data_IF_946526677503
#
_entry.id   IF_946526677503
#
_cell.length_a   1.000
_cell.length_b   1.000
_cell.length_c   1.000
_cell.angle_alpha   90.00
_cell.angle_beta   90.00
_cell.angle_gamma   90.00
#
_symmetry.space_group_name_H-M   'P 1'
#
loop_
_entity.id
_entity.type
_entity.pdbx_description
1 polymer ?
#
# COMPACT_ATOMS: atom_id res chain seq x y z
N UNK A 1 -42.20 74.53 5.13
CA UNK A 1 -40.70 74.93 4.83
C UNK A 1 -40.30 75.16 3.87
N UNK A 2 -40.09 75.64 2.44
CA UNK A 2 -39.08 75.73 1.22
C UNK A 2 -38.55 74.35 0.66
N UNK A 3 -39.06 73.87 -0.14
CA UNK A 3 -38.35 73.37 -1.31
C UNK A 3 -37.30 73.94 -1.89
N UNK A 4 -36.77 73.94 -2.45
CA UNK A 4 -36.36 72.73 -4.17
C UNK A 4 -34.89 72.34 -4.08
N UNK A 5 -34.40 71.36 -5.18
CA UNK A 5 -34.02 71.67 -6.46
C UNK A 5 -32.56 70.36 -6.72
N UNK A 6 -32.58 69.55 -7.74
CA UNK A 6 -33.39 69.17 -8.84
C UNK A 6 -32.19 69.08 -9.85
N UNK A 7 -32.15 67.74 -10.91
CA UNK A 7 -31.56 67.48 -12.36
C UNK A 7 -30.27 67.57 -12.60
N UNK A 8 -29.66 66.59 -12.95
CA UNK A 8 -29.79 65.91 -14.80
C UNK A 8 -28.74 64.87 -14.57
N UNK A 9 -29.47 63.78 -15.51
CA UNK A 9 -29.64 63.46 -16.65
C UNK A 9 -29.95 62.31 -17.40
N UNK A 10 -30.47 61.25 -17.83
CA UNK A 10 -31.21 61.13 -19.35
C UNK A 10 -29.85 60.31 -19.88
N UNK A 11 -30.60 59.18 -20.37
CA UNK A 11 -31.72 59.08 -21.28
C UNK A 11 -31.65 57.76 -22.29
N UNK A 12 -32.90 56.79 -22.73
CA UNK A 12 -33.68 56.19 -23.70
C UNK A 12 -32.80 55.10 -24.02
N UNK A 13 -33.12 53.75 -23.86
CA UNK A 13 -34.46 53.22 -24.65
C UNK A 13 -34.04 52.63 -26.01
N UNK A 14 -34.36 51.44 -26.05
CA UNK A 14 -34.69 50.59 -27.63
C UNK A 14 -33.93 50.46 -28.90
N UNK A 15 -33.11 49.51 -28.79
CA UNK A 15 -34.08 48.87 -30.05
C UNK A 15 -33.28 47.39 -30.25
N UNK A 16 -33.67 46.25 -31.35
CA UNK A 16 -33.13 44.91 -31.85
C UNK A 16 -33.53 45.56 -33.16
N UNK A 17 -32.64 44.92 -34.51
CA UNK A 17 -32.80 43.88 -35.11
C UNK A 17 -31.17 43.26 -35.31
N UNK A 18 -31.20 42.39 -36.35
CA UNK A 18 -30.16 41.06 -36.20
C UNK A 18 -28.86 41.34 -37.35
N UNK A 19 -28.77 39.98 -38.30
CA UNK A 19 -27.87 39.02 -37.74
C UNK A 19 -26.59 38.98 -38.99
N UNK A 20 -26.57 37.75 -38.93
CA UNK A 20 -24.59 37.64 -39.92
C UNK A 20 -23.25 38.04 -39.84
N UNK A 21 -22.19 37.09 -39.79
CA UNK A 21 -21.85 35.81 -40.03
C UNK A 21 -20.35 35.28 -39.90
N UNK A 22 -19.85 34.46 -39.76
CA UNK A 22 -18.62 33.79 -39.81
C UNK A 22 -16.87 35.03 -39.82
N UNK A 23 -15.99 34.87 -39.07
CA UNK A 23 -14.79 34.13 -39.49
C UNK A 23 -14.13 33.83 -38.40
N UNK A 24 -13.43 32.74 -38.89
CA UNK A 24 -12.93 31.63 -37.68
C UNK A 24 -11.55 32.48 -37.07
N UNK A 25 -11.16 31.66 -36.09
CA UNK A 25 -10.16 31.59 -34.92
C UNK A 25 -10.22 30.10 -34.34
N UNK A 26 -9.27 29.33 -35.16
CA UNK A 26 -9.10 27.43 -34.15
C UNK A 26 -8.06 28.09 -33.58
N UNK A 27 -7.94 28.28 -32.10
CA UNK A 27 -7.00 27.25 -31.56
C UNK A 27 -7.88 27.76 -29.84
N UNK A 28 -6.95 26.53 -28.91
CA UNK A 28 -7.31 26.27 -28.01
C UNK A 28 -8.44 25.06 -27.55
N UNK A 29 -7.87 24.03 -28.27
CA UNK A 29 -8.22 22.80 -27.37
C UNK A 29 -6.96 21.79 -27.08
N UNK A 30 -5.99 22.35 -26.43
CA UNK A 30 -4.75 21.81 -25.87
C UNK A 30 -4.50 22.04 -24.93
N UNK A 31 -5.46 22.01 -23.42
CA UNK A 31 -5.35 22.75 -22.39
C UNK A 31 -5.99 21.69 -21.21
N UNK A 32 -6.48 20.42 -21.04
CA UNK A 32 -7.49 20.13 -20.50
C UNK A 32 -7.22 18.93 -20.25
N UNK A 33 -5.92 18.09 -20.69
CA UNK A 33 -5.63 16.80 -20.14
C UNK A 33 -4.68 16.27 -19.26
N UNK A 34 -4.26 17.17 -18.58
CA UNK A 34 -2.88 16.68 -17.61
C UNK A 34 -3.49 16.36 -15.85
N UNK A 35 -4.85 16.98 -15.91
CA UNK A 35 -5.36 17.37 -14.36
C UNK A 35 -6.03 15.70 -13.71
N UNK A 36 -6.68 14.86 -14.73
CA UNK A 36 -7.64 14.24 -14.33
C UNK A 36 -6.96 12.66 -13.80
N UNK A 37 -5.96 12.57 -13.82
CA UNK A 37 -5.01 11.53 -12.67
C UNK A 37 -5.16 11.34 -11.31
N UNK A 38 -4.77 12.84 -11.17
CA UNK A 38 -4.47 13.18 -9.76
C UNK A 38 -6.02 13.02 -8.95
N UNK A 39 -6.71 14.13 -9.61
CA UNK A 39 -8.28 14.59 -9.59
C UNK A 39 -9.26 13.11 -8.54
N UNK A 40 -8.79 11.70 -10.19
CA UNK A 40 -9.26 10.78 -9.89
C UNK A 40 -8.70 10.20 -8.22
N UNK A 41 -7.67 9.86 -8.38
CA UNK A 41 -6.92 9.45 -7.24
C UNK A 41 -7.43 10.04 -6.14
N UNK A 42 -7.32 11.11 -5.68
CA UNK A 42 -7.90 11.54 -4.84
C UNK A 42 -9.29 11.42 -4.38
N UNK A 43 -10.51 11.58 -5.27
CA UNK A 43 -11.81 11.10 -5.37
C UNK A 43 -11.94 9.72 -4.67
N UNK A 44 -11.10 9.07 -5.22
CA UNK A 44 -11.13 7.38 -4.80
C UNK A 44 -10.73 7.20 -3.41
N UNK A 45 -9.50 8.21 -2.68
CA UNK A 45 -9.31 7.92 -1.87
C UNK A 45 -9.97 8.63 -0.76
N UNK A 46 -10.99 9.38 -1.10
CA UNK A 46 -11.99 10.26 -0.55
C UNK A 46 -13.40 9.21 -0.34
N UNK A 47 -13.50 8.61 -1.33
CA UNK A 47 -14.19 8.01 -1.36
C UNK A 47 -14.29 6.47 -0.36
N UNK A 48 -13.20 5.78 -0.16
CA UNK A 48 -12.93 4.56 0.70
C UNK A 48 -12.91 5.19 1.92
N UNK A 49 -12.41 6.43 2.01
CA UNK A 49 -12.58 6.94 3.98
C UNK A 49 -13.73 7.12 4.28
N UNK A 50 -14.97 7.60 3.29
CA UNK A 50 -16.02 8.15 3.40
C UNK A 50 -17.28 6.17 3.50
N UNK A 51 -17.02 5.12 2.66
CA UNK A 51 -17.06 4.18 2.90
C UNK A 51 -16.53 3.20 3.98
N UNK A 52 -15.12 3.29 4.66
CA UNK A 52 -14.92 2.61 5.39
C UNK A 52 -15.84 3.41 7.12
N UNK A 53 -15.88 4.48 6.94
CA UNK A 53 -16.58 5.49 7.98
C UNK A 53 -17.75 4.90 8.51
N UNK A 54 -18.81 4.55 6.82
CA UNK A 54 -20.50 3.96 7.02
C UNK A 54 -20.40 3.16 7.26
N UNK A 55 -19.29 1.58 7.07
CA UNK A 55 -19.02 0.61 6.99
C UNK A 55 -19.15 0.07 8.81
N UNK A 56 -18.15 1.18 9.50
CA UNK A 56 -17.59 1.45 10.96
C UNK A 56 -18.78 1.73 12.05
N UNK A 57 -19.94 2.36 10.84
CA UNK A 57 -21.20 2.76 11.71
C UNK A 57 -22.26 1.75 11.36
N UNK A 58 -22.59 0.89 10.56
CA UNK A 58 -23.03 0.26 10.51
C UNK A 58 -22.45 -1.11 11.35
N UNK A 59 -21.70 -1.84 11.63
CA UNK A 59 -20.76 -2.15 12.29
C UNK A 59 -21.59 -2.09 13.84
N UNK A 60 -20.98 -0.49 14.60
CA UNK A 60 -21.53 -0.28 15.89
C UNK A 60 -23.27 -0.28 15.77
N UNK A 61 -23.97 -0.33 15.11
CA UNK A 61 -25.14 -0.36 15.15
C UNK A 61 -25.86 -1.63 15.14
N UNK A 62 -24.93 -3.01 14.59
CA UNK A 62 -25.20 -4.19 14.89
C UNK A 62 -24.68 -4.74 16.03
N UNK A 63 -23.61 -4.09 16.73
CA UNK A 63 -23.02 -4.45 18.08
C UNK A 63 -24.03 -3.87 19.04
N UNK A 64 -24.81 -2.39 18.96
CA UNK A 64 -25.50 -2.05 19.98
C UNK A 64 -26.87 -3.07 20.04
N UNK A 65 -27.34 -3.98 18.53
CA UNK A 65 -28.22 -4.77 18.74
C UNK A 65 -27.97 -5.53 18.83
N UNK A 66 -26.71 -6.50 19.48
CA UNK A 66 -26.08 -7.33 19.91
C UNK A 66 -26.34 -7.07 21.91
N UNK A 67 -25.65 -6.09 21.85
CA UNK A 67 -25.61 -5.72 23.75
C UNK A 67 -27.11 -5.48 23.67
N UNK A 68 -27.91 -4.88 23.02
CA UNK A 68 -29.28 -5.27 23.37
C UNK A 68 -30.24 -6.61 24.57
N UNK A 69 -28.82 -7.40 23.53
CA UNK A 69 -29.63 -9.01 23.86
C UNK A 69 -28.87 -9.45 24.77
N UNK A 70 -27.81 -8.91 25.50
CA UNK A 70 -26.76 -9.54 26.24
C UNK A 70 -27.69 -9.79 27.40
N UNK A 71 -28.45 -8.54 28.25
CA UNK A 71 -29.21 -8.63 29.48
C UNK A 71 -30.31 -9.84 29.31
N UNK A 72 -31.35 -9.39 28.68
CA UNK A 72 -32.45 -10.26 28.32
C UNK A 72 -32.42 -11.33 28.04
N UNK A 73 -31.94 -12.02 27.11
CA UNK A 73 -31.62 -13.26 26.31
C UNK A 73 -30.01 -14.06 26.86
N UNK A 74 -29.48 -13.44 26.73
CA UNK A 74 -27.65 -14.33 26.83
C UNK A 74 -27.57 -14.61 28.32
N UNK A 75 -27.69 -13.18 29.52
CA UNK A 75 -27.13 -13.58 30.98
C UNK A 75 -28.77 -14.01 31.30
N UNK A 76 -29.80 -13.89 31.39
CA UNK A 76 -30.92 -14.44 31.77
C UNK A 76 -31.52 -16.00 31.13
N UNK A 77 -31.37 -16.02 30.52
CA UNK A 77 -31.42 -16.96 29.77
C UNK A 77 -30.93 -18.69 30.54
N UNK A 78 -29.34 -18.50 30.78
CA UNK A 78 -28.98 -19.81 31.74
C UNK A 78 -30.07 -20.06 33.03
N UNK A 79 -30.21 -18.79 33.43
CA UNK A 79 -30.80 -18.59 35.39
C UNK A 79 -32.32 -18.87 35.18
N UNK A 80 -33.37 -19.16 33.82
CA UNK A 80 -34.64 -19.16 33.57
C UNK A 80 -35.76 -20.42 34.48
N UNK A 81 -34.67 -21.51 33.78
CA UNK A 81 -34.83 -22.63 34.49
C UNK A 81 -35.29 -22.17 36.25
N UNK A 82 -34.30 -22.32 36.63
CA UNK A 82 -33.98 -22.10 37.92
C UNK A 82 -35.43 -20.81 38.64
N UNK A 83 -35.68 -20.14 37.63
CA UNK A 83 -36.83 -19.04 38.28
C UNK A 83 -38.07 -19.49 38.15
N UNK A 84 -38.06 -19.99 36.51
CA UNK A 84 -39.39 -20.52 36.60
C UNK A 84 -39.95 -21.80 36.29
N UNK A 85 -39.56 -22.91 37.39
CA UNK A 85 -39.70 -24.55 37.72
C UNK A 85 -41.14 -25.00 37.17
N UNK A 86 -41.91 -24.00 36.74
CA UNK A 86 -43.10 -24.59 36.13
C UNK A 86 -43.25 -24.71 34.64
N UNK A 87 -42.66 -23.95 34.04
CA UNK A 87 -42.41 -23.65 32.76
C UNK A 87 -41.60 -24.62 31.79
N UNK A 88 -40.93 -25.81 32.63
CA UNK A 88 -39.87 -26.50 31.64
C UNK A 88 -40.18 -28.11 32.31
N UNK A 89 -41.60 -29.26 32.31
CA UNK A 89 -41.33 -29.79 32.93
C UNK A 89 -40.36 -30.94 32.47
N UNK A 90 -39.17 -31.70 32.96
CA UNK A 90 -37.95 -32.24 32.40
C UNK A 90 -36.65 -31.28 32.43
N UNK A 91 -36.99 -30.42 32.33
CA UNK A 91 -35.44 -29.79 32.12
C UNK A 91 -34.96 -30.05 33.50
N UNK A 92 -33.67 -30.74 33.66
CA UNK A 92 -33.04 -30.93 34.60
C UNK A 92 -32.24 -29.66 34.40
N UNK A 93 -32.08 -28.65 35.63
CA UNK A 93 -31.09 -27.95 36.01
C UNK A 93 -30.16 -28.30 35.93
N UNK A 94 -29.15 -27.86 35.22
CA UNK A 94 -27.55 -27.96 35.02
C UNK A 94 -26.87 -28.09 36.33
N UNK A 95 -25.96 -28.46 36.93
CA UNK A 95 -25.49 -28.01 38.02
C UNK A 95 -25.72 -27.11 38.43
N UNK A 96 -25.71 -26.21 40.02
CA UNK A 96 -25.40 -25.12 40.16
C UNK A 96 -23.54 -24.33 39.56
N UNK A 97 -22.70 -25.14 39.83
CA UNK A 97 -21.79 -24.56 39.30
C UNK A 97 -21.32 -24.23 38.01
N UNK A 98 -22.22 -25.37 36.80
CA UNK A 98 -22.22 -25.28 35.61
C UNK A 98 -22.75 -23.76 35.11
N UNK A 99 -24.31 -23.38 35.68
CA UNK A 99 -24.92 -22.48 35.62
C UNK A 99 -23.81 -21.47 35.79
N UNK A 100 -23.54 -21.22 36.51
CA UNK A 100 -22.19 -19.95 37.00
C UNK A 100 -21.30 -19.86 36.74
N UNK A 101 -20.32 -21.20 36.11
CA UNK A 101 -19.63 -20.96 35.31
C UNK A 101 -20.21 -20.49 33.95
N UNK A 102 -21.03 -20.61 33.10
CA UNK A 102 -21.36 -20.20 31.96
C UNK A 102 -21.89 -18.43 32.20
N UNK A 103 -22.71 -18.61 33.06
CA UNK A 103 -23.16 -16.97 33.89
C UNK A 103 -21.75 -16.06 33.41
N UNK A 104 -20.72 -16.28 34.12
CA UNK A 104 -19.50 -15.85 34.32
C UNK A 104 -18.68 -15.96 32.58
N UNK A 105 -18.45 -16.77 32.29
CA UNK A 105 -18.33 -16.99 30.84
C UNK A 105 -19.13 -16.41 29.73
N UNK A 106 -20.02 -15.95 29.96
CA UNK A 106 -20.90 -14.72 29.08
C UNK A 106 -21.03 -13.25 30.05
N UNK A 107 -20.86 -12.84 31.22
CA UNK A 107 -20.18 -11.74 31.70
C UNK A 107 -19.36 -11.51 31.54
N UNK A 108 -18.01 -12.51 31.06
CA UNK A 108 -16.73 -12.31 30.74
C UNK A 108 -16.66 -11.46 28.93
N UNK A 109 -17.53 -12.29 28.28
CA UNK A 109 -17.80 -12.20 26.81
C UNK A 109 -18.26 -10.67 26.75
N UNK A 110 -19.23 -10.28 27.38
CA UNK A 110 -20.10 -8.87 27.43
C UNK A 110 -19.35 -7.78 28.15
N UNK A 111 -18.52 -7.98 28.90
CA UNK A 111 -17.69 -6.81 29.13
C UNK A 111 -16.50 -6.67 28.12
N UNK A 112 -16.17 -7.38 27.33
CA UNK A 112 -14.92 -7.22 26.30
C UNK A 112 -16.20 -6.77 25.14
N UNK A 113 -17.28 -7.62 24.68
CA UNK A 113 -18.16 -6.81 23.61
C UNK A 113 -18.23 -5.30 24.28
N UNK A 114 -18.86 -4.57 25.03
CA UNK A 114 -18.81 -3.53 25.67
C UNK A 114 -17.78 -2.76 25.34
N UNK A 115 -16.31 -3.22 26.06
CA UNK A 115 -15.22 -2.43 26.05
C UNK A 115 -14.68 -2.46 24.37
N UNK A 116 -15.27 -3.29 23.40
CA UNK A 116 -14.95 -3.24 21.83
C UNK A 116 -15.96 -2.45 21.80
N UNK A 117 -17.11 -2.40 21.86
CA UNK A 117 -17.95 -0.71 21.37
C UNK A 117 -17.66 0.45 21.60
N UNK A 118 -17.00 0.68 23.12
CA UNK A 118 -16.82 1.68 23.51
C UNK A 118 -15.37 2.25 23.06
N UNK A 119 -14.34 1.39 22.84
CA UNK A 119 -13.39 1.74 22.19
C UNK A 119 -13.27 2.47 20.56
N UNK A 120 -14.54 1.56 20.02
CA UNK A 120 -15.21 2.18 18.37
C UNK A 120 -15.87 2.82 18.74
N UNK A 121 -16.85 3.32 19.73
CA UNK A 121 -17.35 4.40 19.30
C UNK A 121 -16.86 6.21 19.72
N UNK A 122 -15.69 5.96 20.34
CA UNK A 122 -14.51 7.07 20.86
C UNK A 122 -13.69 7.19 20.59
N UNK A 123 -13.74 6.22 19.15
CA UNK A 123 -12.19 6.32 18.59
C UNK A 123 -11.85 7.69 17.48
N UNK A 124 -10.60 7.97 17.28
CA UNK A 124 -10.31 9.18 16.79
C UNK A 124 -11.12 9.72 15.47
N UNK A 125 -11.53 8.49 14.90
CA UNK A 125 -12.32 8.34 13.15
C UNK A 125 -13.82 9.13 13.65
N UNK A 126 -14.31 8.05 14.68
CA UNK A 126 -15.85 8.43 15.27
C UNK A 126 -16.04 9.69 15.41
N UNK A 127 -15.18 10.11 16.71
CA UNK A 127 -15.07 11.37 16.83
C UNK A 127 -15.12 12.60 15.64
N UNK A 128 -14.51 12.54 14.79
CA UNK A 128 -14.61 13.42 14.02
C UNK A 128 -16.19 13.16 12.94
N UNK A 129 -16.93 12.25 13.00
CA UNK A 129 -18.06 11.83 12.00
C UNK A 129 -19.19 12.79 13.44
N UNK A 130 -19.13 12.21 14.28
CA UNK A 130 -19.76 12.51 15.36
C UNK A 130 -20.09 14.17 15.68
N UNK A 131 -18.62 14.96 15.77
CA UNK A 131 -18.50 16.02 15.30
C UNK A 131 -18.92 16.75 14.13
N UNK A 132 -18.74 16.18 13.08
CA UNK A 132 -19.73 16.42 11.59
C UNK A 132 -21.20 16.29 11.72
N UNK A 133 -21.65 15.43 12.43
CA UNK A 133 -23.21 15.69 12.57
C UNK A 133 -23.76 16.59 13.72
N UNK A 134 -23.27 16.54 14.76
CA UNK A 134 -23.45 17.93 15.96
C UNK A 134 -23.31 19.07 15.13
N UNK A 135 -22.58 19.67 14.32
CA UNK A 135 -22.56 20.59 13.14
C UNK A 135 -23.25 20.86 12.01
N UNK A 136 -23.75 19.82 11.65
CA UNK A 136 -24.96 19.88 11.10
C UNK A 136 -26.40 19.69 11.91
N UNK A 137 -26.30 19.18 12.62
CA UNK A 137 -28.01 19.35 13.74
C UNK A 137 -27.98 20.80 14.03
N UNK A 138 -26.52 21.70 14.17
CA UNK A 138 -26.61 22.86 14.82
C UNK A 138 -27.16 24.15 13.61
N UNK A 139 -26.77 23.14 12.43
CA UNK A 139 -27.34 24.18 11.05
C UNK A 139 -28.58 24.02 10.93
N UNK A 140 -29.05 22.69 10.91
CA UNK A 140 -30.65 22.71 10.68
C UNK A 140 -31.05 22.80 11.60
N UNK A 141 -31.01 23.81 12.85
CA UNK A 141 -32.13 24.02 13.90
C UNK A 141 -32.48 22.85 14.98
N UNK A 142 -31.99 21.89 14.69
CA UNK A 142 -32.27 20.93 15.61
C UNK A 142 -33.01 19.85 14.86
N UNK A 143 -33.64 19.85 13.64
CA UNK A 143 -33.89 18.83 12.60
C UNK A 143 -33.43 17.99 12.17
N UNK A 144 -33.45 16.73 12.88
CA UNK A 144 -32.84 15.64 12.40
C UNK A 144 -34.01 14.56 11.34
N UNK A 145 -33.65 14.40 9.93
CA UNK A 145 -34.24 13.82 8.92
C UNK A 145 -34.49 12.49 10.06
N UNK A 146 -35.42 12.45 9.95
CA UNK A 146 -36.03 10.82 10.73
C UNK A 146 -35.70 9.55 9.84
N UNK A 147 -34.38 8.98 10.45
CA UNK A 147 -33.79 7.71 9.76
C UNK A 147 -35.13 6.52 9.27
N UNK A 148 -34.74 5.87 8.32
CA UNK A 148 -36.12 4.51 7.71
C UNK A 148 -35.59 3.57 9.18
N UNK A 149 -34.27 3.50 9.66
CA UNK A 149 -33.74 2.49 10.49
C UNK A 149 -33.30 1.52 10.03
N UNK A 150 -33.15 1.22 8.21
CA UNK A 150 -32.33 0.10 7.89
C UNK A 150 -31.19 0.70 7.11
N UNK A 151 -30.25 0.27 7.42
CA UNK A 151 -29.47 -0.15 5.61
C UNK A 151 -29.59 0.22 4.39
N UNK A 152 -29.08 0.70 3.65
CA UNK A 152 -29.58 0.37 1.94
C UNK A 152 -28.89 -0.67 1.53
N UNK A 153 -27.63 -0.14 1.92
CA UNK A 153 -26.93 -1.64 1.41
C UNK A 153 -25.67 -2.13 2.27
N UNK A 154 -24.65 -3.29 2.20
CA UNK A 154 -23.70 -3.57 3.00
C UNK A 154 -22.40 -2.67 2.97
N UNK A 155 -22.16 -2.09 3.43
CA UNK A 155 -21.19 -1.23 3.72
C UNK A 155 -19.52 -1.98 3.98
N UNK A 156 -20.04 -2.73 4.51
CA UNK A 156 -18.46 -3.82 4.45
C UNK A 156 -18.27 -4.45 3.18
N UNK A 157 -18.70 -5.15 2.25
CA UNK A 157 -19.10 -5.92 1.34
C UNK A 157 -18.65 -4.68 0.11
N UNK A 158 -19.09 -3.35 0.57
CA UNK A 158 -18.62 -2.39 -0.81
C UNK A 158 -17.34 -1.86 -0.54
N UNK A 159 -16.78 -2.12 0.60
CA UNK A 159 -15.63 -1.59 1.29
C UNK A 159 -14.20 -2.94 0.47
N UNK A 160 -14.59 -3.98 0.65
CA UNK A 160 -13.74 -5.10 0.63
C UNK A 160 -13.96 -4.85 -0.99
N UNK A 161 -14.51 -4.57 -1.89
CA UNK A 161 -14.97 -4.48 -3.80
C UNK A 161 -14.32 -3.62 -4.15
N UNK A 162 -13.70 -2.26 -3.01
CA UNK A 162 -13.27 -1.24 -3.35
C UNK A 162 -11.69 -1.37 -3.28
N UNK A 163 -11.34 -2.24 -2.09
CA UNK A 163 -9.68 -2.50 -2.01
C UNK A 163 -9.79 -3.37 -2.74
N UNK A 164 -10.35 -4.37 -3.26
CA UNK A 164 -9.89 -5.04 -4.74
C UNK A 164 -9.80 -4.73 -5.67
N UNK A 165 -10.80 -3.58 -5.90
CA UNK A 165 -10.01 -2.38 -7.61
C UNK A 165 -9.41 -1.81 -6.95
N UNK A 166 -8.81 -1.34 -5.83
CA UNK A 166 -7.50 -0.93 -5.97
C UNK A 166 -6.82 -1.26 -6.07
N UNK A 167 -6.25 -2.66 -5.28
CA UNK A 167 -4.95 -4.33 -5.57
C UNK A 167 -5.07 -4.11 -7.14
N UNK A 168 -6.20 -4.32 -7.85
CA UNK A 168 -6.37 -4.57 -9.41
C UNK A 168 -5.63 -3.58 -10.41
N UNK A 169 -6.08 -1.81 -9.36
CA UNK A 169 -5.42 -1.12 -10.26
C UNK A 169 -3.93 -0.88 -9.93
N UNK A 170 -3.67 -1.03 -9.10
CA UNK A 170 -1.94 -0.88 -8.51
C UNK A 170 -0.82 -2.08 -8.90
N UNK A 171 -1.85 -3.45 -9.12
CA UNK A 171 -1.37 -4.64 -10.28
C UNK A 171 -1.13 -4.25 -11.68
N UNK A 172 -2.60 -3.21 -12.06
CA UNK A 172 -2.09 -3.20 -13.81
C UNK A 172 -1.21 -1.79 -14.01
N UNK A 173 -0.82 -0.47 -12.77
CA UNK A 173 0.00 -0.09 -13.17
C UNK A 173 1.58 -0.63 -12.77
N UNK A 174 1.60 -1.56 -11.97
CA UNK A 174 2.66 -2.39 -11.78
C UNK A 174 2.86 -2.70 -12.77
N UNK A 175 2.43 -3.48 -13.61
CA UNK A 175 2.22 -4.13 -15.20
C UNK A 175 2.85 -3.12 -16.22
N UNK A 176 2.23 -1.66 -16.86
CA UNK A 176 2.30 -1.36 -17.30
C UNK A 176 3.76 -0.22 -17.14
N UNK A 177 4.14 -0.37 -16.00
CA UNK A 177 5.66 0.67 -16.16
C UNK A 177 6.73 -1.23 -15.41
N UNK A 178 6.31 -2.26 -15.38
CA UNK A 178 7.30 -3.31 -16.20
C UNK A 178 7.70 -3.22 -17.56
N UNK A 179 6.45 -3.03 -18.12
CA UNK A 179 6.46 -3.44 -19.71
C UNK A 179 7.47 -1.84 -20.43
N UNK A 180 6.80 -1.09 -19.45
CA UNK A 180 7.51 0.66 -20.20
C UNK A 180 9.05 0.26 -19.80
N UNK A 181 9.31 -0.05 -18.65
CA UNK A 181 10.74 -0.45 -18.39
C UNK A 181 11.49 -1.63 -19.19
N UNK A 182 10.87 -2.46 -19.50
CA UNK A 182 11.46 -3.53 -20.13
C UNK A 182 11.55 -2.72 -22.36
N UNK A 183 10.46 -2.48 -22.28
CA UNK A 183 10.93 -1.38 -23.59
C UNK A 183 11.83 -0.41 -23.54
N UNK A 184 12.07 0.09 -22.52
CA UNK A 184 13.35 1.25 -22.20
C UNK A 184 14.57 0.68 -22.58
N UNK A 185 14.57 -0.69 -21.97
CA UNK A 185 16.07 -1.71 -21.76
C UNK A 185 15.76 -2.21 -23.48
N UNK A 186 15.11 -2.78 -23.96
CA UNK A 186 14.69 -2.97 -25.59
C UNK A 186 15.51 -1.62 -26.79
N UNK A 187 15.10 -1.24 -26.29
CA UNK A 187 15.29 0.28 -27.51
C UNK A 187 16.76 1.04 -26.40
N UNK A 188 17.80 0.60 -25.57
CA UNK A 188 18.94 0.98 -25.41
C UNK A 188 19.67 0.81 -26.36
N UNK A 189 20.48 2.21 -27.20
CA UNK A 189 21.43 1.89 -27.99
C UNK A 189 22.10 1.46 -27.24
N UNK A 190 23.34 -0.11 -27.69
CA UNK A 190 24.46 -0.33 -27.32
C UNK A 190 23.78 -1.52 -26.37
N UNK A 191 22.56 -1.88 -25.92
CA UNK A 191 22.33 -3.00 -25.51
C UNK A 191 22.90 -3.48 -24.06
N UNK A 192 22.88 -4.84 -23.48
CA UNK A 192 23.46 -4.76 -22.04
C UNK A 192 24.88 -4.20 -21.76
N UNK A 193 25.66 -3.97 -22.86
CA UNK A 193 27.35 -3.74 -22.68
C UNK A 193 27.43 -2.14 -22.02
N UNK A 194 26.24 -0.95 -23.01
CA UNK A 194 25.97 0.18 -22.50
C UNK A 194 25.68 0.40 -20.95
N UNK A 195 24.70 -0.80 -20.45
CA UNK A 195 24.58 -0.79 -18.73
C UNK A 195 25.54 -0.99 -18.49
N UNK A 196 26.39 -1.80 -18.49
CA UNK A 196 27.66 -2.34 -18.10
C UNK A 196 28.86 -1.08 -17.53
N UNK A 197 29.17 -0.57 -19.08
CA UNK A 197 29.83 0.71 -19.45
C UNK A 197 29.43 1.72 -18.18
N UNK A 198 28.41 1.99 -18.94
CA UNK A 198 27.44 3.34 -17.73
C UNK A 198 27.24 3.15 -16.08
N UNK A 199 27.64 1.52 -15.85
CA UNK A 199 27.74 1.13 -13.92
C UNK A 199 29.11 1.04 -13.55
N UNK A 200 30.01 0.78 -15.04
CA UNK A 200 31.58 0.47 -14.41
C UNK A 200 32.17 2.40 -14.50
N UNK A 201 31.40 3.24 -15.29
CA UNK A 201 31.84 4.73 -14.98
C UNK A 201 31.46 5.23 -13.69
N UNK A 202 30.65 4.58 -13.10
CA UNK A 202 30.17 4.91 -11.39
C UNK A 202 31.21 4.76 -10.23
N UNK A 203 32.76 4.21 -11.02
CA UNK A 203 33.48 3.63 -10.06
C UNK A 203 33.25 3.38 -8.79
N UNK A 204 32.31 2.03 -8.69
CA UNK A 204 31.74 1.59 -7.10
C UNK A 204 33.14 1.01 -6.40
N UNK A 205 33.05 1.54 -5.24
CA UNK A 205 34.37 0.89 -4.42
C UNK A 205 34.41 -0.30 -4.28
N UNK A 206 35.42 -1.30 -4.65
CA UNK A 206 34.91 -2.17 -4.31
C UNK A 206 34.43 -3.38 -4.90
N UNK A 207 34.40 -2.72 -6.50
CA UNK A 207 33.67 -3.66 -7.42
C UNK A 207 34.47 -3.38 -8.82
N UNK A 208 34.40 -4.44 -9.11
CA UNK A 208 35.15 -4.74 -11.13
C UNK A 208 34.05 -5.49 -11.92
N UNK A 209 33.99 -5.17 -12.88
CA UNK A 209 33.01 -5.21 -14.23
C UNK A 209 33.80 -5.94 -15.31
N UNK A 210 33.63 -6.84 -15.48
CA UNK A 210 34.47 -7.37 -16.71
C UNK A 210 33.58 -8.12 -17.85
N UNK A 211 32.95 -7.46 -18.87
CA UNK A 211 32.19 -7.92 -19.54
C UNK A 211 32.82 -9.29 -20.62
N UNK A 212 32.03 -10.08 -21.58
CA UNK A 212 32.87 -10.99 -22.02
C UNK A 212 32.54 -10.42 -23.14
N UNK A 213 33.50 -10.86 -24.01
CA UNK A 213 33.59 -10.46 -25.57
C UNK A 213 32.77 -11.19 -26.83
N UNK A 214 32.78 -12.53 -26.17
CA UNK A 214 32.08 -13.59 -26.79
C UNK A 214 30.65 -13.95 -26.76
N UNK A 215 30.09 -13.74 -25.30
CA UNK A 215 28.87 -14.11 -24.71
C UNK A 215 27.92 -13.07 -23.74
N UNK A 216 26.64 -12.72 -23.84
CA UNK A 216 25.95 -11.86 -23.29
C UNK A 216 26.00 -12.20 -21.57
N UNK A 217 27.64 -11.80 -21.25
CA UNK A 217 28.03 -12.32 -19.70
C UNK A 217 28.89 -11.28 -19.34
N UNK A 218 28.95 -10.81 -18.09
CA UNK A 218 29.83 -10.07 -17.03
C UNK A 218 29.95 -10.56 -15.94
N UNK A 219 31.54 -10.68 -15.55
CA UNK A 219 32.27 -10.92 -14.75
C UNK A 219 32.66 -9.87 -13.67
N UNK A 220 31.57 -9.88 -12.52
CA UNK A 220 31.87 -9.04 -11.48
C UNK A 220 32.79 -9.25 -9.88
N UNK A 221 33.13 -8.95 -10.04
CA UNK A 221 34.54 -8.68 -8.74
C UNK A 221 34.04 -7.97 -7.86
N UNK A 222 34.08 -8.49 -6.48
CA UNK A 222 33.76 -8.29 -5.38
C UNK A 222 35.34 -7.88 -4.41
N UNK A 223 36.29 -7.05 -4.63
CA UNK A 223 37.86 -7.27 -3.85
C UNK A 223 37.35 -7.09 -2.49
N UNK A 224 36.57 -6.56 -2.42
CA UNK A 224 36.76 -6.57 -0.63
C UNK A 224 36.05 -7.26 0.29
N UNK A 225 35.28 -7.85 -0.71
CA UNK A 225 34.43 -9.40 0.08
C UNK A 225 34.76 -10.42 -0.17
N UNK A 226 35.70 -10.59 -1.10
CA UNK A 226 36.47 -11.68 -1.82
C UNK A 226 36.16 -12.43 -2.82
N UNK A 227 34.62 -12.08 -3.39
CA UNK A 227 33.71 -12.82 -4.09
C UNK A 227 34.14 -12.23 -5.54
N UNK A 228 33.64 -13.63 -6.34
CA UNK A 228 33.11 -13.14 -7.88
C UNK A 228 32.15 -14.35 -8.59
N UNK A 229 31.20 -13.05 -8.79
CA UNK A 229 29.64 -13.49 -9.87
C UNK A 229 30.27 -13.50 -11.29
N UNK A 230 29.19 -14.60 -12.05
CA UNK A 230 29.19 -14.44 -13.52
C UNK A 230 27.87 -14.14 -13.49
N UNK A 231 27.39 -12.87 -13.86
CA UNK A 231 25.71 -12.46 -14.61
C UNK A 231 25.75 -12.93 -15.91
N UNK A 232 25.12 -13.82 -16.32
CA UNK A 232 24.94 -14.31 -17.95
C UNK A 232 23.28 -14.68 -17.70
N UNK A 233 22.91 -14.47 -19.58
CA UNK A 233 21.93 -14.75 -19.70
C UNK A 233 21.02 -16.30 -19.78
N UNK A 234 19.89 -16.55 -19.11
CA UNK A 234 19.38 -17.86 -19.72
C UNK A 234 18.48 -17.86 -20.64
N UNK A 235 18.64 -18.42 -21.34
CA UNK A 235 17.77 -18.81 -22.99
C UNK A 235 18.94 -17.80 -24.05
N UNK A 236 19.40 -18.27 -25.06
CA UNK A 236 19.74 -17.80 -26.01
C UNK A 236 19.16 -16.25 -26.61
N UNK A 237 20.15 -15.68 -27.37
CA UNK A 237 19.19 -14.05 -27.18
C UNK A 237 18.21 -14.12 -28.75
N UNK A 238 17.34 -15.70 -28.97
CA UNK A 238 16.72 -15.78 -30.18
C UNK A 238 15.21 -15.84 -29.68
N UNK A 239 14.45 -14.93 -28.70
CA UNK A 239 13.51 -14.92 -28.68
C UNK A 239 13.08 -13.36 -28.27
N UNK A 240 11.80 -12.92 -28.90
CA UNK A 240 11.47 -11.48 -28.65
C UNK A 240 11.72 -10.42 -27.65
N UNK A 241 11.75 -11.08 -26.87
CA UNK A 241 11.94 -10.68 -25.32
C UNK A 241 13.27 -9.86 -24.23
N UNK A 242 12.75 -9.25 -22.99
CA UNK A 242 14.36 -8.96 -22.85
C UNK A 242 15.16 -10.42 -22.12
N UNK A 243 16.09 -10.41 -22.12
CA UNK A 243 17.13 -12.18 -21.51
C UNK A 243 16.71 -11.52 -20.44
N UNK A 244 16.63 -12.87 -19.30
CA UNK A 244 16.95 -12.98 -17.80
C UNK A 244 17.84 -13.24 -17.62
N UNK A 245 18.83 -12.34 -16.51
CA UNK A 245 19.74 -12.85 -16.15
C UNK A 245 19.93 -13.61 -14.54
N UNK A 246 20.97 -14.97 -14.75
CA UNK A 246 21.37 -15.47 -13.67
C UNK A 246 22.67 -15.03 -13.57
N UNK A 247 22.85 -15.13 -11.81
CA UNK A 247 24.24 -15.24 -11.11
C UNK A 247 24.60 -16.78 -11.09
N UNK A 248 25.91 -16.30 -10.92
CA UNK A 248 26.82 -18.33 -10.79
C UNK A 248 27.71 -17.82 -10.04
N UNK A 249 28.36 -18.46 -8.80
CA UNK A 249 29.11 -18.15 -8.52
C UNK A 249 30.39 -18.32 -8.80
N UNK A 250 31.97 -17.90 -9.00
CA UNK A 250 32.93 -18.57 -9.86
C UNK A 250 33.75 -18.91 -8.85
N UNK A 251 33.99 -20.06 -8.36
CA UNK A 251 34.80 -20.25 -7.63
C UNK A 251 36.33 -20.74 -8.24
N UNK A 252 37.54 -20.82 -7.71
CA UNK A 252 38.51 -21.20 -7.88
C UNK A 252 38.82 -22.78 -8.17
N UNK A 253 39.32 -23.22 -9.38
CA UNK A 253 39.60 -24.70 -9.39
C UNK A 253 40.00 -25.16 -8.27
N UNK A 254 39.28 -26.29 -7.17
CA UNK A 254 39.49 -26.97 -6.39
C UNK A 254 38.66 -26.31 -4.86
N UNK A 255 38.06 -25.09 -4.96
CA UNK A 255 37.51 -24.53 -3.78
C UNK A 255 35.97 -24.93 -3.96
N UNK A 256 35.41 -25.00 -2.89
CA UNK A 256 33.88 -25.27 -2.58
C UNK A 256 33.36 -23.88 -2.52
N UNK A 257 32.13 -23.19 -3.05
CA UNK A 257 31.44 -22.46 -2.52
C UNK A 257 31.34 -22.16 -1.10
N UNK A 258 31.57 -21.30 -0.70
CA UNK A 258 31.40 -20.46 1.11
C UNK A 258 29.64 -20.77 0.80
N UNK A 259 29.39 -20.67 2.13
CA UNK A 259 27.78 -20.35 2.58
C UNK A 259 27.36 -19.37 2.07
N UNK A 260 27.95 -18.17 2.72
CA UNK A 260 27.71 -16.99 2.14
C UNK A 260 27.19 -16.50 0.51
N UNK A 261 28.12 -16.80 -0.36
CA UNK A 261 28.72 -17.22 -1.40
C UNK A 261 27.81 -17.44 -1.98
N UNK A 262 27.00 -18.80 -1.91
CA UNK A 262 25.82 -19.49 -1.84
C UNK A 262 24.07 -19.05 -1.58
N UNK A 263 24.47 -18.18 -0.10
CA UNK A 263 22.98 -17.44 0.31
C UNK A 263 23.10 -16.29 -0.78
N UNK A 264 23.97 -15.48 -0.71
CA UNK A 264 24.32 -14.31 -1.88
C UNK A 264 23.46 -14.93 -3.36
N UNK A 265 23.96 -15.67 -3.78
CA UNK A 265 23.42 -16.44 -4.88
C UNK A 265 22.04 -16.30 -5.32
N UNK A 266 21.72 -17.34 -4.41
CA UNK A 266 20.14 -17.33 -3.97
C UNK A 266 19.46 -16.55 -4.06
N UNK A 267 19.93 -15.35 -2.96
CA UNK A 267 19.46 -14.26 -3.13
C UNK A 267 19.12 -13.14 -4.25
N UNK A 268 20.24 -12.82 -5.16
CA UNK A 268 20.26 -12.50 -6.21
C UNK A 268 19.36 -12.91 -7.39
N UNK A 269 19.09 -14.44 -7.32
CA UNK A 269 18.65 -14.91 -8.26
C UNK A 269 16.68 -15.18 -8.19
N UNK A 270 16.58 -15.01 -6.84
CA UNK A 270 15.15 -15.23 -6.15
C UNK A 270 14.34 -13.20 -6.44
N UNK A 271 15.09 -12.99 -7.08
CA UNK A 271 14.78 -10.76 -7.38
C UNK A 271 13.31 -10.93 -7.94
N UNK A 272 12.37 -10.06 -8.03
CA UNK A 272 11.11 -10.89 -8.86
C UNK A 272 11.62 -9.94 -10.29
N UNK A 273 12.48 -8.69 -10.45
CA UNK A 273 12.96 -8.11 -12.26
C UNK A 273 14.12 -8.94 -12.42
N UNK A 274 14.11 -9.98 -12.86
CA UNK A 274 15.74 -11.33 -13.14
C UNK A 274 15.76 -10.42 -14.79
N UNK A 275 15.05 -9.50 -15.24
CA UNK A 275 15.16 -8.86 -16.86
C UNK A 275 16.11 -7.47 -16.43
N UNK A 276 16.29 -6.91 -15.28
CA UNK A 276 16.79 -5.67 -14.90
C UNK A 276 18.31 -6.20 -14.63
N UNK A 277 19.18 -5.60 -15.75
CA UNK A 277 20.97 -5.44 -15.39
C UNK A 277 21.07 -4.46 -14.26
N UNK A 278 20.75 -3.96 -14.78
CA UNK A 278 20.73 -2.03 -13.73
C UNK A 278 20.65 -2.90 -12.29
N UNK A 279 19.51 -2.79 -12.43
CA UNK A 279 19.08 -3.50 -10.86
C UNK A 279 19.92 -4.78 -10.28
N UNK A 280 20.32 -5.65 -11.02
CA UNK A 280 21.17 -6.45 -10.63
C UNK A 280 22.05 -5.92 -10.13
N UNK A 281 22.59 -5.33 -10.77
CA UNK A 281 24.52 -4.28 -10.55
C UNK A 281 24.53 -3.49 -9.42
N UNK A 282 23.45 -3.21 -9.64
CA UNK A 282 23.60 -2.17 -8.42
C UNK A 282 22.83 -3.12 -7.16
N UNK A 283 22.05 -4.46 -6.43
CA UNK A 283 22.18 -5.26 -5.89
C UNK A 283 22.79 -6.24 -5.07
N UNK A 284 24.23 -6.41 -6.42
CA UNK A 284 25.85 -6.83 -6.46
C UNK A 284 26.76 -6.10 -5.73
N UNK A 285 26.44 -4.50 -6.16
CA UNK A 285 27.36 -3.24 -5.40
C UNK A 285 26.90 -3.58 -3.93
N UNK A 286 25.79 -3.72 -3.44
CA UNK A 286 25.36 -3.77 -2.16
C UNK A 286 26.07 -4.89 -1.22
N UNK A 287 26.73 -5.58 -1.64
CA UNK A 287 27.28 -6.89 -1.27
C UNK A 287 29.28 -6.51 -0.92
N UNK A 288 29.53 -5.47 -1.48
CA UNK A 288 30.77 -4.71 -1.81
C UNK A 288 31.00 -4.64 0.15
N UNK A 289 30.19 -4.24 0.74
CA UNK A 289 30.66 -3.92 2.57
C UNK A 289 30.01 -4.99 3.40
N UNK A 290 29.76 -6.47 2.63
CA UNK A 290 29.03 -7.31 3.16
C UNK A 290 29.83 -7.65 4.50
N UNK A 291 30.92 -7.83 5.09
CA UNK A 291 31.59 -8.10 6.15
C UNK A 291 31.69 -6.49 6.92
N UNK A 292 31.24 -5.32 6.70
CA UNK A 292 31.13 -4.37 7.81
C UNK A 292 29.65 -4.03 7.88
N UNK A 293 28.42 -4.57 6.82
CA UNK A 293 27.63 -4.00 6.98
C UNK A 293 26.53 -4.80 8.05
N UNK A 294 25.75 -4.30 9.06
CA UNK A 294 24.96 -5.27 9.92
C UNK A 294 23.81 -5.33 9.18
N UNK A 295 23.15 -6.25 9.85
CA UNK A 295 21.40 -6.33 9.70
C UNK A 295 20.88 -5.32 10.74
N UNK A 296 19.84 -4.26 9.77
CA UNK A 296 18.56 -3.67 9.90
C UNK A 296 17.40 -3.39 11.00
N UNK A 297 16.99 -4.75 10.81
CA UNK A 297 16.32 -5.22 12.13
C UNK A 297 16.63 -5.38 13.39
N UNK A 298 18.40 -6.22 13.43
CA UNK A 298 18.76 -6.55 14.84
C UNK A 298 20.19 -5.34 15.14
N UNK A 299 20.44 -4.40 14.12
CA UNK A 299 21.88 -4.09 14.27
C UNK A 299 23.17 -5.06 14.47
N UNK A 300 23.01 -6.05 14.05
CA UNK A 300 24.12 -7.23 14.58
C UNK A 300 24.85 -7.66 13.17
N UNK A 301 25.85 -7.92 13.17
CA UNK A 301 26.68 -8.41 11.89
C UNK A 301 26.37 -9.93 11.49
N UNK A 302 26.53 -10.41 12.98
CA UNK A 302 25.68 -11.94 12.90
C UNK A 302 24.65 -12.30 13.90
N UNK A 303 23.94 -13.16 12.91
CA UNK A 303 22.63 -13.88 13.70
C UNK A 303 23.40 -14.82 14.60
N UNK A 304 22.18 -15.53 15.62
CA UNK A 304 22.88 -16.42 16.71
C UNK A 304 23.45 -17.84 15.63
N UNK A 305 22.94 -18.52 14.40
CA UNK A 305 23.68 -19.03 13.44
C UNK A 305 25.24 -18.52 12.81
N UNK A 306 25.36 -17.49 14.02
CA UNK A 306 27.22 -16.81 12.65
C UNK A 306 27.12 -16.57 11.23
N UNK A 307 25.74 -16.33 10.96
CA UNK A 307 25.50 -16.43 9.61
C UNK A 307 25.34 -14.14 9.62
N UNK A 308 26.33 -14.11 8.49
CA UNK A 308 25.94 -12.58 7.63
C UNK A 308 24.74 -11.67 7.24
N UNK A 309 24.54 -11.17 7.44
CA UNK A 309 23.35 -10.60 6.76
C UNK A 309 23.26 -10.50 4.98
N UNK A 310 22.60 -11.27 4.83
CA UNK A 310 22.76 -11.81 3.22
C UNK A 310 21.87 -11.79 2.59
N UNK A 311 20.54 -11.05 2.98
CA UNK A 311 19.43 -10.61 1.91
C UNK A 311 19.40 -9.19 2.18
N UNK A 312 19.01 -8.62 0.89
CA UNK A 312 18.87 -7.49 0.25
C UNK A 312 17.27 -7.07 0.08
N UNK A 313 16.98 -5.64 0.64
CA UNK A 313 15.92 -5.02 0.21
C UNK A 313 16.13 -3.65 -0.12
N UNK A 314 15.42 -3.27 -1.61
CA UNK A 314 15.52 -2.66 -2.24
C UNK A 314 14.49 -1.36 -1.33
N UNK A 315 14.73 0.10 -0.83
CA UNK A 315 14.16 0.52 0.06
C UNK A 315 14.23 2.18 -1.30
N UNK A 316 13.18 2.32 -1.27
CA UNK A 316 13.29 4.08 -1.76
C UNK A 316 12.75 5.08 -1.15
N UNK A 317 14.16 6.04 -0.19
CA UNK A 317 13.64 6.63 0.35
C UNK A 317 13.19 7.88 -0.06
N UNK A 318 12.37 8.66 0.06
CA UNK A 318 11.74 10.11 -0.08
C UNK A 318 12.56 11.17 0.13
N UNK A 319 13.06 12.23 -0.88
CA UNK A 319 14.09 13.10 -0.63
C UNK A 319 13.63 14.02 0.42
N UNK A 320 14.34 14.47 1.16
CA UNK A 320 13.93 15.73 2.23
C UNK A 320 13.47 16.87 1.92
N UNK A 321 14.25 17.02 0.45
CA UNK A 321 14.35 18.20 -0.45
C UNK A 321 13.70 18.47 -1.50
N UNK A 322 12.51 19.22 -2.00
CA UNK A 322 12.02 19.46 -3.31
C UNK A 322 13.01 19.61 -4.27
N UNK A 323 13.23 18.19 -5.21
CA UNK A 323 14.19 18.46 -6.17
C UNK A 323 15.45 17.62 -6.20
N UNK A 324 15.46 16.77 -5.43
CA UNK A 324 16.41 15.69 -5.01
C UNK A 324 15.93 14.22 -5.54
N UNK A 325 16.46 13.94 -6.35
CA UNK A 325 16.00 11.99 -6.49
C UNK A 325 16.25 11.43 -5.72
N UNK A 326 14.88 10.37 -5.04
CA UNK A 326 14.85 9.95 -3.69
C UNK A 326 15.94 8.96 -4.14
N UNK A 327 16.31 9.11 -2.47
CA UNK A 327 18.16 8.18 -2.60
C UNK A 327 17.56 6.91 -2.39
N UNK A 328 18.12 6.05 -3.35
CA UNK A 328 17.65 4.21 -3.44
C UNK A 328 18.98 3.51 -2.54
N UNK A 329 18.81 2.65 -1.60
CA UNK A 329 19.63 2.31 -0.55
C UNK A 329 18.74 0.73 -0.42
N UNK A 330 20.00 0.05 -0.53
CA UNK A 330 19.57 -1.63 -0.31
C UNK A 330 19.67 -1.56 1.64
N UNK A 331 18.98 -1.85 2.45
CA UNK A 331 19.20 -2.47 3.47
C UNK A 331 19.45 -4.36 3.63
N UNK A 332 19.96 -4.28 4.58
CA UNK A 332 20.97 -5.70 4.80
C UNK A 332 20.02 -6.57 6.06
N UNK A 333 19.76 -7.80 5.82
CA UNK A 333 19.15 -9.12 6.08
C UNK A 333 19.73 -9.77 7.08
N UNK A 334 19.50 -10.68 7.85
CA UNK A 334 19.44 -11.84 8.29
C UNK A 334 18.12 -12.28 7.47
N UNK A 335 18.65 -13.74 7.22
CA UNK A 335 17.51 -14.60 6.83
C UNK A 335 16.47 -14.65 8.18
N UNK A 336 16.70 -14.71 9.25
CA UNK A 336 15.87 -14.88 10.51
C UNK A 336 15.20 -13.50 11.06
N UNK A 337 15.24 -12.60 10.59
CA UNK A 337 15.09 -10.76 10.45
C UNK A 337 14.46 -10.47 9.48
N UNK A 338 13.67 -11.44 8.63
CA UNK A 338 12.58 -11.17 7.55
C UNK A 338 11.45 -11.52 8.34
#
# INVERSE_FOLDING_TARGET
MSNPVNLVGDATSAARPPPQTLAETKENVAAVLVDNGASSAEISESEMQLVSSLAKLQKLEAMVHQLRTLLPDRLLEPMRPALNPKAAPGSVAGSPEIMLQQASHIFRGGVAEVQEFQSMWRGPEMKAVWERVDAQIKENGGNLLQPTGVWEQDYDTILEELVKEQEKKNEKQRKADEEQERSNIRSTEGGWRAIVDGFAQRNVPGMRLIPSKREASVTVALAKAGMVFNVHTVGGTEGNGVPEWQVSSKTAPGQSQTKVERSITDCLNARPQQWNLAHLLDMISSYSSIKQTPCMKCGKMTDAATQLPTIRQHKLTPSPTDGQPPSSTWEAYHASCI
#
